data_IF_309878238650
#
_entry.id   IF_309878238650
#
_cell.length_a   1.000
_cell.length_b   1.000
_cell.length_c   1.000
_cell.angle_alpha   90.00
_cell.angle_beta   90.00
_cell.angle_gamma   90.00
#
_symmetry.space_group_name_H-M   'P 1'
#
loop_
_entity.id
_entity.type
_entity.pdbx_description
1 polymer ?
#
# COMPACT_ATOMS: atom_id res chain seq x y z
N UNK A 1 9.67 11.86 -28.39
CA UNK A 1 8.98 10.68 -27.54
C UNK A 1 10.33 9.94 -26.40
N UNK A 2 10.78 9.55 -26.29
CA UNK A 2 12.24 8.99 -25.55
C UNK A 2 12.14 10.00 -24.08
N UNK A 3 12.78 11.29 -24.49
CA UNK A 3 12.86 12.30 -23.23
C UNK A 3 11.24 12.57 -22.38
N UNK A 4 10.30 12.86 -23.57
CA UNK A 4 9.14 13.22 -23.02
C UNK A 4 8.28 12.29 -21.98
N UNK A 5 8.83 10.91 -22.60
CA UNK A 5 8.53 9.51 -21.37
C UNK A 5 9.10 9.35 -20.52
N UNK A 6 10.55 9.48 -20.18
CA UNK A 6 11.14 9.73 -19.34
C UNK A 6 11.05 11.26 -18.53
N UNK A 7 10.31 12.14 -18.83
CA UNK A 7 9.89 13.69 -17.70
C UNK A 7 8.45 12.59 -17.09
N UNK A 8 7.40 12.67 -18.38
CA UNK A 8 6.31 11.91 -17.80
C UNK A 8 6.72 10.77 -16.21
N UNK A 9 6.97 10.20 -16.84
CA UNK A 9 8.14 8.95 -15.24
C UNK A 9 8.60 9.73 -13.93
N UNK A 10 9.11 11.07 -14.57
CA UNK A 10 9.99 11.03 -13.31
C UNK A 10 9.45 12.39 -13.02
N UNK A 11 8.72 12.72 -13.41
CA UNK A 11 8.03 14.55 -13.02
C UNK A 11 7.20 14.13 -11.79
N UNK A 12 7.12 15.18 -10.73
CA UNK A 12 6.49 15.23 -9.16
C UNK A 12 7.23 14.09 -7.98
N UNK A 13 8.02 13.43 -8.53
CA UNK A 13 9.08 12.18 -7.66
C UNK A 13 9.66 13.61 -6.77
N UNK A 14 9.93 13.05 -5.74
CA UNK A 14 10.93 12.94 -4.98
C UNK A 14 12.94 12.63 -5.09
N UNK A 15 12.71 11.79 -5.51
CA UNK A 15 13.75 11.11 -5.98
C UNK A 15 13.85 9.94 -7.13
N UNK A 16 15.53 10.38 -7.85
CA UNK A 16 15.00 8.74 -9.13
C UNK A 16 16.54 8.52 -8.63
N UNK A 17 16.73 6.59 -8.58
CA UNK A 17 17.99 6.48 -8.84
C UNK A 17 18.39 5.33 -9.87
N UNK A 18 18.85 5.67 -10.31
CA UNK A 18 19.44 4.57 -11.62
C UNK A 18 18.69 5.13 -13.21
N UNK A 19 18.01 6.23 -12.96
CA UNK A 19 17.56 6.86 -13.49
C UNK A 19 17.96 6.37 -15.50
N UNK A 20 19.41 6.43 -15.70
CA UNK A 20 19.97 6.04 -17.01
C UNK A 20 19.60 4.73 -17.59
N UNK A 21 18.58 3.66 -16.15
CA UNK A 21 18.60 2.34 -16.83
C UNK A 21 17.02 2.65 -17.76
N UNK A 22 16.56 3.73 -17.43
CA UNK A 22 15.43 3.87 -17.59
C UNK A 22 15.71 4.27 -19.49
N UNK A 23 16.19 5.79 -19.31
CA UNK A 23 16.64 6.15 -20.47
C UNK A 23 17.12 5.03 -21.57
N UNK A 24 17.73 4.22 -21.07
CA UNK A 24 18.55 2.96 -22.44
C UNK A 24 17.48 2.28 -22.44
N UNK A 25 16.62 2.11 -21.51
CA UNK A 25 15.60 0.98 -22.19
C UNK A 25 14.15 1.96 -23.01
N UNK A 26 14.45 3.19 -22.61
CA UNK A 26 13.14 3.90 -23.68
C UNK A 26 14.24 4.65 -25.40
N UNK A 27 15.33 4.27 -24.73
CA UNK A 27 16.18 5.02 -26.20
C UNK A 27 15.95 3.51 -27.14
N UNK A 28 16.28 2.47 -26.59
CA UNK A 28 15.73 1.07 -27.16
C UNK A 28 14.48 0.36 -27.96
N UNK A 29 13.64 1.54 -27.66
CA UNK A 29 11.94 1.77 -28.32
C UNK A 29 11.31 0.28 -27.31
N UNK A 30 11.61 -0.16 -26.23
CA UNK A 30 11.15 -1.18 -25.42
C UNK A 30 10.32 -0.34 -24.08
N UNK A 31 9.15 -0.64 -23.63
CA UNK A 31 8.40 -0.38 -22.74
C UNK A 31 9.14 -1.06 -21.30
N UNK A 32 9.49 0.08 -20.51
CA UNK A 32 9.64 -0.09 -19.21
C UNK A 32 8.71 -1.09 -17.91
N UNK A 33 9.30 -1.64 -17.45
CA UNK A 33 8.32 -2.51 -16.32
C UNK A 33 8.64 -2.06 -15.23
N UNK A 34 7.70 -1.85 -14.24
CA UNK A 34 7.95 -1.70 -12.98
C UNK A 34 6.59 -2.33 -12.30
N UNK A 35 6.74 -2.82 -10.69
CA UNK A 35 6.03 -2.89 -9.47
C UNK A 35 5.94 -1.60 -9.00
N UNK A 36 4.61 -1.64 -8.24
CA UNK A 36 4.50 -1.06 -6.79
C UNK A 36 3.88 -1.69 -5.61
N UNK A 37 4.42 -2.25 -4.68
CA UNK A 37 3.81 -3.32 -4.24
C UNK A 37 2.86 -2.30 -2.41
N UNK A 38 2.03 -2.70 -2.38
CA UNK A 38 1.49 -2.44 -1.06
C UNK A 38 0.80 -4.00 -0.12
N UNK A 39 1.52 -3.62 1.31
CA UNK A 39 1.33 -4.58 2.41
C UNK A 39 0.05 -4.39 2.67
N UNK A 40 -1.00 -5.68 2.67
CA UNK A 40 -2.68 -5.08 3.25
C UNK A 40 -2.52 -5.14 4.63
N UNK A 41 -1.87 -4.46 5.61
CA UNK A 41 -1.69 -4.18 7.25
C UNK A 41 -3.15 -3.48 7.52
N UNK A 42 -3.06 -2.30 7.68
CA UNK A 42 -4.22 -1.32 8.16
C UNK A 42 -5.18 -0.96 6.96
N UNK A 43 -6.36 -0.07 7.21
CA UNK A 43 -7.26 -0.04 6.53
C UNK A 43 -6.27 1.33 5.65
N UNK A 44 -6.53 1.27 3.95
CA UNK A 44 -5.89 1.93 3.30
C UNK A 44 -6.72 3.29 3.07
N UNK A 45 -6.12 4.38 2.94
CA UNK A 45 -6.65 5.76 3.45
C UNK A 45 -6.10 6.78 2.00
N UNK A 46 -6.10 8.33 1.99
CA UNK A 46 -6.36 8.94 0.82
C UNK A 46 -4.62 9.12 0.47
N UNK A 47 -3.48 8.67 1.20
CA UNK A 47 -2.41 9.06 0.61
C UNK A 47 -1.91 8.31 0.13
N UNK A 48 -2.83 6.93 -0.43
CA UNK A 48 -3.06 5.75 -1.17
C UNK A 48 -3.03 6.66 -3.23
N UNK A 49 -3.94 7.88 -3.01
CA UNK A 49 -3.91 8.29 -4.20
C UNK A 49 -2.73 9.10 -4.81
N UNK A 50 -1.85 9.43 -3.79
CA UNK A 50 -0.02 9.65 -4.14
C UNK A 50 0.28 8.66 -5.04
N UNK A 51 0.38 7.45 -4.61
CA UNK A 51 1.40 6.75 -5.60
C UNK A 51 -0.21 6.38 -7.23
N UNK A 52 -1.25 6.21 -6.80
CA UNK A 52 -2.37 5.66 -7.64
C UNK A 52 -2.23 6.66 -9.02
N UNK A 53 -2.26 7.91 -8.61
CA UNK A 53 -2.30 9.06 -10.07
C UNK A 53 -0.84 8.97 -10.00
N UNK A 54 0.27 8.55 -9.84
CA UNK A 54 1.92 8.95 -10.65
C UNK A 54 1.47 6.89 -11.18
N UNK A 55 1.03 6.32 -10.39
CA UNK A 55 0.70 5.16 -11.83
C UNK A 55 -0.29 4.97 -13.01
N UNK A 56 -1.03 6.15 -12.86
CA UNK A 56 -1.72 7.19 -14.32
C UNK A 56 -0.34 7.46 -15.19
N UNK A 57 0.43 8.47 -14.52
CA UNK A 57 1.21 8.73 -15.49
C UNK A 57 2.41 7.86 -15.98
N UNK A 58 2.92 6.90 -15.75
CA UNK A 58 3.41 5.59 -15.94
C UNK A 58 2.84 5.20 -17.44
N UNK A 59 1.21 4.72 -16.98
CA UNK A 59 0.30 3.85 -17.57
C UNK A 59 0.20 4.74 -18.94
N UNK A 60 0.17 6.28 -19.42
CA UNK A 60 0.88 7.08 -20.11
C UNK A 60 2.21 6.86 -20.96
N UNK A 61 3.12 6.93 -20.19
CA UNK A 61 4.33 6.35 -20.94
C UNK A 61 4.99 5.23 -21.33
N UNK A 62 3.63 4.51 -21.32
CA UNK A 62 3.61 3.17 -21.92
C UNK A 62 4.39 2.13 -20.72
N UNK A 63 4.43 2.59 -19.88
CA UNK A 63 5.30 1.67 -18.85
C UNK A 63 3.85 0.44 -18.39
N UNK A 64 4.56 -0.89 -18.42
CA UNK A 64 3.88 -1.89 -18.10
C UNK A 64 3.96 -1.93 -16.47
N UNK A 65 3.36 -1.88 -15.55
CA UNK A 65 2.52 -1.69 -15.04
C UNK A 65 2.09 -2.81 -13.59
N UNK A 66 2.45 -3.68 -12.99
CA UNK A 66 2.78 -4.43 -12.08
C UNK A 66 1.88 -3.94 -10.31
N UNK A 67 0.98 -4.35 -10.37
CA UNK A 67 0.30 -4.07 -8.99
C UNK A 67 0.41 -5.40 -7.88
N UNK A 68 1.48 -5.14 -6.65
CA UNK A 68 1.53 -6.36 -5.95
C UNK A 68 1.08 -6.07 -4.86
N UNK A 69 0.33 -7.04 -4.23
CA UNK A 69 -0.41 -7.17 -3.24
C UNK A 69 0.54 -8.13 -2.36
N UNK A 70 1.05 -7.32 -1.21
CA UNK A 70 2.35 -8.53 -0.40
C UNK A 70 1.48 -8.84 0.60
N UNK A 71 1.26 -10.11 0.44
CA UNK A 71 0.31 -10.21 1.46
C UNK A 71 1.15 -10.82 2.38
N UNK A 72 2.69 -11.60 1.82
CA UNK A 72 3.60 -12.28 2.88
C UNK A 72 4.65 -11.24 3.86
N UNK A 73 4.44 -10.05 3.03
CA UNK A 73 5.24 -9.02 3.89
C UNK A 73 3.77 -8.48 4.70
N UNK A 74 2.86 -8.33 4.60
CA UNK A 74 1.81 -7.86 5.43
C UNK A 74 1.94 -8.70 6.99
N UNK A 75 1.92 -10.78 6.58
CA UNK A 75 2.35 -11.31 7.73
C UNK A 75 3.42 -10.81 8.42
N UNK A 76 4.67 -10.75 7.79
CA UNK A 76 6.19 -10.68 8.30
C UNK A 76 6.04 -9.50 9.30
N UNK A 77 5.11 -8.33 8.65
CA UNK A 77 5.35 -7.13 9.47
C UNK A 77 5.08 -6.92 10.74
N UNK A 78 6.15 -7.70 11.14
CA UNK A 78 5.78 -7.58 13.36
C UNK A 78 4.73 -8.47 13.48
N UNK A 79 4.13 -9.57 12.66
CA UNK A 79 3.02 -10.30 13.12
C UNK A 79 1.40 -9.75 13.55
N UNK A 80 1.12 -8.39 12.66
CA UNK A 80 0.71 -7.53 12.97
C UNK A 80 -1.05 -8.25 12.55
N UNK A 81 -1.00 -9.42 11.59
CA UNK A 81 -2.48 -10.32 12.01
C UNK A 81 -1.81 -11.49 11.18
N UNK A 82 -2.69 -12.27 11.62
CA UNK A 82 -2.55 -13.96 11.31
C UNK A 82 -2.84 -14.04 9.81
N UNK A 83 -2.31 -15.28 9.08
CA UNK A 83 -2.34 -15.76 7.67
C UNK A 83 -3.68 -15.23 6.95
N UNK A 84 -4.82 -15.68 8.00
CA UNK A 84 -6.13 -15.96 7.33
C UNK A 84 -6.72 -14.32 7.26
N UNK A 85 -6.25 -13.70 8.28
CA UNK A 85 -6.76 -11.82 8.30
C UNK A 85 -5.88 -11.30 7.26
N UNK A 86 -5.14 -11.69 6.53
CA UNK A 86 -4.07 -10.99 5.67
C UNK A 86 -4.90 -11.68 4.26
N UNK A 87 -5.22 -12.73 4.45
CA UNK A 87 -6.17 -12.83 3.38
C UNK A 87 -7.30 -12.10 2.79
N UNK A 88 -8.28 -11.77 3.76
CA UNK A 88 -9.48 -11.57 3.89
C UNK A 88 -8.71 -10.13 3.49
N UNK A 89 -7.84 -9.11 4.03
CA UNK A 89 -7.15 -7.98 4.02
C UNK A 89 -6.68 -7.88 2.33
N UNK A 90 -6.29 -8.52 1.88
CA UNK A 90 -5.59 -8.67 0.77
C UNK A 90 -7.07 -8.61 -0.30
N UNK A 91 -7.83 -9.52 -0.26
CA UNK A 91 -8.71 -9.50 -1.07
C UNK A 91 -9.81 -7.80 -0.80
N UNK A 92 -9.75 -7.49 0.73
CA UNK A 92 -10.12 -5.92 0.95
C UNK A 92 -9.47 -4.40 -0.52
N UNK A 93 -7.86 -4.78 -0.18
CA UNK A 93 -7.53 -3.91 -1.43
C UNK A 93 -7.43 -4.19 -2.27
N UNK A 94 -7.78 -5.33 -3.15
CA UNK A 94 -8.51 -5.76 -4.29
C UNK A 94 -9.34 -4.80 -4.64
N UNK A 95 -10.31 -4.54 -3.95
CA UNK A 95 -12.14 -4.24 -4.21
C UNK A 95 -11.42 -2.37 -3.72
N UNK A 96 -10.45 -2.32 -2.91
CA UNK A 96 -10.91 -0.44 -2.99
C UNK A 96 -9.60 -0.15 -3.98
N UNK A 97 -8.93 -0.21 -4.17
CA UNK A 97 -7.58 -0.36 -5.22
C UNK A 97 -8.90 -0.21 -6.86
N UNK A 98 -8.68 -1.25 -6.84
CA UNK A 98 -9.49 -1.08 -8.08
C UNK A 98 -10.81 -0.37 -8.45
N UNK A 99 -11.61 0.25 -7.33
CA UNK A 99 -12.82 1.43 -7.37
C UNK A 99 -12.01 2.78 -7.09
N UNK A 100 -10.50 2.87 -6.82
CA UNK A 100 -9.77 4.07 -6.69
C UNK A 100 -9.46 4.23 -8.44
N UNK A 101 -8.82 3.38 -8.91
CA UNK A 101 -8.29 3.44 -10.07
C UNK A 101 -9.74 3.61 -11.28
N UNK A 102 -10.91 2.66 -10.87
CA UNK A 102 -11.80 3.28 -11.86
C UNK A 102 -12.35 4.54 -11.71
N UNK A 103 -12.35 5.18 -10.04
CA UNK A 103 -12.80 7.04 -10.07
C UNK A 103 -11.71 7.39 -10.63
N UNK A 104 -10.36 7.19 -10.61
CA UNK A 104 -9.45 8.14 -11.51
C UNK A 104 -9.72 8.03 -13.24
N UNK A 105 -10.50 7.30 -13.43
CA UNK A 105 -10.67 6.88 -14.98
C UNK A 105 -9.02 6.15 -15.69
N UNK A 106 -8.36 4.97 -14.58
CA UNK A 106 -7.31 4.40 -14.98
C UNK A 106 -7.78 3.27 -15.62
N UNK A 107 -7.41 2.86 -16.32
CA UNK A 107 -7.93 1.19 -17.25
C UNK A 107 -7.18 0.09 -16.64
N UNK A 108 -7.90 -0.20 -15.76
CA UNK A 108 -7.69 -1.49 -14.51
C UNK A 108 -6.86 -2.41 -15.84
N UNK A 109 -7.42 -2.40 -16.95
CA UNK A 109 -7.04 -3.55 -18.16
C UNK A 109 -5.52 -3.68 -18.00
N UNK A 110 -5.19 -2.45 -18.37
CA UNK A 110 -3.26 -2.89 -18.34
C UNK A 110 -2.49 -2.42 -17.15
N UNK A 111 -3.24 -3.02 -16.52
CA UNK A 111 -2.64 -3.28 -14.84
C UNK A 111 -2.29 -4.85 -14.72
N UNK A 112 -1.21 -5.26 -14.43
CA UNK A 112 -0.83 -6.92 -13.60
C UNK A 112 -0.76 -6.45 -12.64
N UNK A 113 -1.91 -7.64 -12.04
CA UNK A 113 -2.24 -7.76 -10.11
C UNK A 113 -1.86 -8.58 -10.25
N UNK A 114 -0.95 -8.86 -9.14
CA UNK A 114 -0.36 -10.01 -8.63
C UNK A 114 -0.39 -10.41 -7.16
N UNK A 115 -0.61 -11.29 -6.76
CA UNK A 115 -0.38 -11.40 -4.92
C UNK A 115 0.93 -12.27 -4.81
N UNK A 116 1.97 -11.47 -3.60
CA UNK A 116 3.19 -12.10 -3.34
C UNK A 116 2.87 -13.36 -3.14
N UNK A 117 2.14 -14.36 -2.23
CA UNK A 117 2.46 -15.64 -1.86
C UNK A 117 2.21 -16.40 -3.31
N UNK A 118 1.69 -16.26 -4.69
CA UNK A 118 2.02 -16.81 -5.88
C UNK A 118 3.00 -16.96 -5.98
N UNK A 119 4.23 -16.50 -6.08
CA UNK A 119 5.27 -17.18 -6.26
C UNK A 119 6.72 -16.40 -5.01
N UNK A 120 6.05 -15.99 -3.92
CA UNK A 120 6.88 -16.00 -3.06
C UNK A 120 7.22 -17.18 -1.91
N UNK A 121 6.27 -18.08 -2.43
CA UNK A 121 6.20 -19.23 -1.78
C UNK A 121 6.83 -20.82 -2.59
N UNK A 122 7.67 -20.10 -3.76
CA UNK A 122 8.12 -21.20 -4.25
C UNK A 122 9.24 -21.85 -4.00
N UNK A 123 9.92 -22.97 -4.67
CA UNK A 123 11.39 -23.38 -4.41
C UNK A 123 12.66 -22.28 -4.70
N UNK A 124 11.95 -21.53 -6.02
CA UNK A 124 13.37 -21.27 -6.74
C UNK A 124 13.48 -19.37 -5.78
N UNK A 125 12.33 -19.43 -5.92
CA UNK A 125 12.70 -18.12 -4.42
C UNK A 125 12.94 -18.11 -3.23
N UNK A 126 12.56 -19.09 -2.42
CA UNK A 126 13.51 -19.38 -1.21
C UNK A 126 14.30 -19.88 -1.00
N UNK A 127 15.20 -20.02 -2.21
CA UNK A 127 16.60 -20.65 -2.28
C UNK A 127 17.25 -19.31 -2.31
N UNK A 128 16.86 -18.58 -3.38
CA UNK A 128 17.71 -17.46 -3.45
C UNK A 128 17.45 -16.32 -1.87
N UNK A 129 16.12 -16.58 -1.08
CA UNK A 129 16.12 -15.68 0.19
C UNK A 129 16.77 -16.37 1.22
N UNK A 130 16.92 -17.75 1.20
CA UNK A 130 18.51 -18.19 1.44
C UNK A 130 20.07 -17.96 1.32
N UNK A 131 19.74 -17.68 0.13
CA UNK A 131 21.62 -17.32 -0.84
C UNK A 131 21.79 -15.43 -0.13
N UNK A 132 20.41 -15.05 -0.17
CA UNK A 132 20.53 -13.34 0.20
C UNK A 132 20.90 -13.64 2.28
N UNK A 133 20.03 -14.39 2.39
CA UNK A 133 20.57 -14.66 4.22
C UNK A 133 21.77 -14.71 4.56
N UNK A 134 22.82 -15.79 3.93
CA UNK A 134 24.00 -16.34 3.76
C UNK A 134 24.80 -14.69 3.42
N UNK A 135 24.74 -13.92 2.52
CA UNK A 135 25.52 -13.22 1.79
C UNK A 135 25.12 -11.37 3.07
N UNK A 136 23.38 -11.21 3.73
CA UNK A 136 23.21 -10.02 4.30
C UNK A 136 23.74 -10.60 6.33
N UNK A 137 24.11 -8.90 6.40
CA UNK A 137 24.51 -9.11 7.83
C UNK A 137 23.09 -8.69 8.63
N UNK A 138 22.53 -8.76 9.94
CA UNK A 138 21.81 -8.71 10.52
C UNK A 138 21.92 -7.08 10.80
N UNK A 139 23.01 -5.86 10.60
CA UNK A 139 23.17 -5.20 10.95
C UNK A 139 22.77 -4.60 9.55
N UNK A 140 22.86 -4.64 7.98
CA UNK A 140 22.61 -4.63 7.17
C UNK A 140 20.77 -5.14 6.87
N UNK A 141 20.47 -6.10 7.28
CA UNK A 141 18.81 -5.84 7.46
C UNK A 141 18.34 -5.55 8.16
N UNK A 142 18.63 -5.07 9.59
CA UNK A 142 17.78 -3.83 10.59
C UNK A 142 18.38 -2.87 9.44
N UNK A 143 19.24 -1.90 9.27
CA UNK A 143 19.42 -0.65 8.22
C UNK A 143 18.58 -0.67 7.29
N UNK A 144 18.06 -1.62 6.51
CA UNK A 144 17.28 -1.43 5.67
C UNK A 144 16.11 -1.35 6.11
N UNK A 145 15.73 -2.05 7.18
CA UNK A 145 14.24 -1.98 7.23
C UNK A 145 13.76 -1.17 8.24
N UNK A 146 14.49 -0.29 8.55
CA UNK A 146 14.27 0.92 9.33
C UNK A 146 12.96 2.03 9.58
N UNK A 147 12.95 2.26 8.34
CA UNK A 147 11.59 3.09 8.34
C UNK A 147 10.72 2.95 8.13
N UNK A 148 10.29 1.60 7.41
CA UNK A 148 9.37 0.07 6.92
C UNK A 148 8.92 -0.83 8.08
N UNK A 149 9.69 -1.30 8.87
CA UNK A 149 9.84 -2.35 9.71
C UNK A 149 9.39 -1.89 11.43
N UNK A 150 8.48 -1.57 12.11
CA UNK A 150 8.30 -1.05 13.23
C UNK A 150 10.03 -1.66 14.24
N UNK A 151 10.42 -0.76 14.27
CA UNK A 151 11.77 -0.93 15.27
C UNK A 151 11.98 -0.99 16.80
N UNK A 152 12.29 -2.21 16.90
CA UNK A 152 11.72 -2.63 18.71
C UNK A 152 13.41 -3.16 18.89
N UNK A 153 13.70 -3.33 20.03
CA UNK A 153 14.96 -3.84 20.95
C UNK A 153 15.60 -5.04 20.36
N UNK A 154 14.48 -5.89 20.67
CA UNK A 154 14.70 -7.50 20.21
C UNK A 154 13.35 -7.77 18.72
N UNK A 155 14.31 -7.28 17.79
CA UNK A 155 13.25 -7.56 16.44
C UNK A 155 12.68 -8.99 16.01
N UNK A 156 12.15 -9.69 15.64
CA UNK A 156 11.60 -10.48 15.23
C UNK A 156 12.65 -11.43 13.75
N UNK A 157 13.06 -12.10 13.69
CA UNK A 157 13.65 -13.28 12.29
C UNK A 157 12.78 -12.26 11.10
N UNK A 158 11.31 -12.20 11.49
CA UNK A 158 10.32 -12.15 10.52
C UNK A 158 10.64 -10.46 9.88
N UNK A 159 10.82 -9.52 10.67
CA UNK A 159 11.54 -7.65 10.11
C UNK A 159 12.90 -7.86 9.82
N UNK A 160 13.70 -9.48 9.78
CA UNK A 160 14.62 -9.49 9.20
C UNK A 160 14.66 -9.72 7.98
N UNK A 161 13.29 -10.43 7.66
CA UNK A 161 13.70 -11.22 5.70
C UNK A 161 13.26 -10.20 5.33
N UNK A 162 12.34 -9.02 5.88
CA UNK A 162 11.17 -8.15 4.89
C UNK A 162 12.43 -7.34 3.72
N UNK A 163 13.62 -6.70 3.87
CA UNK A 163 13.86 -5.59 3.22
C UNK A 163 14.58 -7.19 2.16
N UNK A 164 14.59 -8.04 2.29
CA UNK A 164 15.79 -9.27 1.59
C UNK A 164 14.07 -9.81 0.77
N UNK A 165 13.11 -9.95 1.24
CA UNK A 165 11.90 -10.50 0.13
C UNK A 165 12.00 -9.50 -0.83
N UNK A 166 11.63 -8.15 -0.06
CA UNK A 166 11.26 -6.84 -1.01
C UNK A 166 12.06 -6.69 -2.66
N UNK A 167 13.89 -6.84 -2.35
CA UNK A 167 14.47 -6.81 -2.76
C UNK A 167 14.37 -7.80 -3.73
N UNK A 168 13.85 -9.01 -3.95
CA UNK A 168 13.80 -10.64 -4.21
C UNK A 168 12.64 -10.26 -5.24
N UNK A 169 11.46 -9.56 -5.36
CA UNK A 169 10.35 -9.14 -5.72
C UNK A 169 10.85 -8.35 -7.18
N UNK A 170 11.37 -7.44 -7.07
CA UNK A 170 12.19 -6.63 -8.45
C UNK A 170 12.68 -7.88 -9.71
N UNK A 171 13.32 -9.03 -8.83
CA UNK A 171 13.95 -10.18 -10.00
C UNK A 171 12.53 -11.06 -10.61
N UNK A 172 11.74 -11.30 -9.13
CA UNK A 172 10.98 -12.08 -9.74
C UNK A 172 9.58 -11.78 -10.75
N UNK A 173 9.30 -10.41 -9.89
CA UNK A 173 8.13 -9.95 -10.99
C UNK A 173 8.81 -9.26 -12.41
N UNK A 174 9.90 -9.52 -13.24
CA UNK A 174 10.70 -8.94 -14.13
C UNK A 174 10.67 -7.77 -14.10
N UNK A 175 10.82 -6.68 -13.26
CA UNK A 175 10.73 -5.64 -13.61
C UNK A 175 12.04 -5.16 -13.34
N UNK A 176 12.27 -3.64 -14.25
CA UNK A 176 13.27 -2.49 -14.44
C UNK A 176 13.37 -1.86 -13.52
N UNK A 177 12.43 -0.62 -12.91
CA UNK A 177 12.51 -0.53 -11.37
C UNK A 177 11.12 -0.74 -10.65
N UNK A 178 11.35 -0.62 -9.37
CA UNK A 178 10.64 -0.32 -8.04
C UNK A 178 10.09 1.04 -7.99
N UNK A 179 8.89 0.95 -7.83
CA UNK A 179 8.38 2.65 -7.50
C UNK A 179 7.64 2.34 -6.06
N UNK A 180 7.64 3.45 -5.56
CA UNK A 180 7.60 3.87 -3.80
C UNK A 180 7.33 4.79 -3.13
N UNK A 181 7.52 5.15 -1.95
CA UNK A 181 7.76 6.06 -0.63
C UNK A 181 9.07 6.34 -1.00
N UNK A 182 9.57 7.88 -0.30
CA UNK A 182 11.03 7.89 -0.20
C UNK A 182 11.29 7.40 1.10
N UNK A 183 10.16 6.68 2.20
CA UNK A 183 10.49 5.91 2.96
C UNK A 183 11.16 4.20 2.72
N UNK A 184 10.90 3.98 1.49
CA UNK A 184 11.31 3.07 0.83
C UNK A 184 13.04 2.79 0.40
N UNK A 185 13.40 4.43 0.44
CA UNK A 185 14.92 4.66 0.61
C UNK A 185 15.62 3.20 0.21
N UNK A 186 15.80 2.85 2.35
CA UNK A 186 16.77 2.23 2.51
C UNK A 186 16.63 0.44 2.20
N UNK A 187 15.84 0.41 1.68
CA UNK A 187 15.39 -1.28 0.98
C UNK A 187 16.19 -1.22 -0.47
N UNK A 188 15.57 -0.32 -1.23
CA UNK A 188 16.26 0.01 -2.61
C UNK A 188 17.41 0.20 -2.54
N UNK A 189 18.36 0.80 -1.70
CA UNK A 189 19.83 0.91 -1.53
C UNK A 189 20.16 -0.38 -1.11
N UNK A 190 19.51 -1.24 -0.40
CA UNK A 190 19.73 -2.77 -0.40
C UNK A 190 19.44 -3.96 -1.51
N UNK A 191 18.65 -3.21 -2.09
CA UNK A 191 18.46 -4.17 -2.95
C UNK A 191 19.78 -3.57 -4.20
N UNK A 192 20.02 -2.49 -4.46
CA UNK A 192 21.29 -2.22 -5.02
C UNK A 192 22.34 -2.49 -4.96
N UNK A 193 22.57 -2.63 -3.60
CA UNK A 193 23.90 -3.73 -2.81
C UNK A 193 23.55 -4.92 -3.71
N UNK A 194 22.75 -5.39 -2.86
CA UNK A 194 22.86 -7.09 -2.80
C UNK A 194 22.22 -7.78 -3.51
N UNK A 195 21.12 -7.61 -4.46
CA UNK A 195 21.05 -8.33 -5.56
C UNK A 195 22.37 -8.69 -6.71
N UNK A 196 23.13 -7.76 -7.46
CA UNK A 196 24.31 -7.98 -8.38
C UNK A 196 24.65 -9.09 -7.45
N UNK A 197 25.29 -9.55 -6.46
CA UNK A 197 25.85 -10.22 -5.05
C UNK A 197 25.06 -11.86 -5.87
N UNK A 198 23.93 -12.08 -5.65
CA UNK A 198 23.31 -13.26 -6.09
C UNK A 198 23.47 -13.16 -7.89
N UNK A 199 23.62 -12.44 -8.60
CA UNK A 199 23.63 -12.92 -10.03
C UNK A 199 23.02 -12.00 -10.79
N UNK A 200 21.86 -10.67 -9.94
CA UNK A 200 20.87 -10.54 -10.68
C UNK A 200 21.43 -9.14 -11.02
N UNK A 201 20.77 -8.12 -12.29
CA UNK A 201 21.01 -6.65 -12.97
C UNK A 201 19.94 -5.89 -11.93
N UNK A 202 20.77 -4.82 -11.33
CA UNK A 202 20.69 -3.52 -10.63
C UNK A 202 19.40 -2.90 -11.86
N UNK A 203 18.38 -2.75 -10.72
CA UNK A 203 16.98 -1.43 -11.28
C UNK A 203 17.29 -0.19 -10.74
N UNK A 204 16.34 0.27 -11.31
CA UNK A 204 15.99 1.90 -11.37
C UNK A 204 14.87 1.83 -9.85
N UNK A 205 15.37 2.97 -9.24
CA UNK A 205 14.32 2.80 -8.12
C UNK A 205 13.87 4.45 -7.84
N UNK A 206 12.27 4.70 -7.61
CA UNK A 206 11.56 5.74 -8.08
C UNK A 206 11.08 5.96 -6.85
N UNK A 207 11.20 7.40 -6.41
CA UNK A 207 10.31 7.29 -4.94
C UNK A 207 9.67 8.79 -5.04
N UNK A 208 8.76 8.85 -4.71
CA UNK A 208 7.26 9.37 -4.34
C UNK A 208 7.78 10.47 -3.06
N UNK A 209 7.15 11.59 -2.87
CA UNK A 209 7.19 12.14 -1.64
C UNK A 209 5.79 11.77 -0.73
N UNK A 210 6.75 11.97 0.83
CA UNK A 210 5.65 11.27 1.73
C UNK A 210 4.26 12.21 1.88
N UNK A 211 3.23 12.82 1.81
CA UNK A 211 2.66 13.47 2.31
C UNK A 211 2.40 13.54 4.02
N UNK A 212 2.14 15.11 4.27
CA UNK A 212 2.14 14.86 5.68
C UNK A 212 0.94 14.74 6.27
N UNK A 213 0.76 14.05 7.57
CA UNK A 213 -0.71 13.63 7.96
C UNK A 213 -1.63 15.21 8.20
N UNK A 214 -2.94 14.68 8.17
CA UNK A 214 -3.62 16.11 8.55
C UNK A 214 -3.50 16.60 10.07
N UNK A 215 -3.02 16.04 10.58
CA UNK A 215 -2.83 17.07 12.34
C UNK A 215 -0.86 17.49 12.04
N UNK A 216 -0.51 17.36 10.77
CA UNK A 216 0.91 17.85 10.58
C UNK A 216 1.78 16.62 10.79
N UNK A 217 3.47 16.15 10.51
CA UNK A 217 3.92 15.16 10.63
C UNK A 217 3.48 13.99 9.57
N UNK A 218 4.24 12.59 10.12
CA UNK A 218 4.18 11.70 9.38
C UNK A 218 2.09 11.09 9.36
N UNK A 219 1.52 10.45 8.17
CA UNK A 219 0.61 9.88 8.00
C UNK A 219 0.48 8.94 9.16
N UNK A 220 -0.07 8.55 9.91
CA UNK A 220 -0.33 7.26 10.93
C UNK A 220 -1.24 6.50 10.32
N UNK A 221 -1.70 5.06 10.41
CA UNK A 221 -2.29 4.40 9.53
C UNK A 221 -2.71 3.86 10.91
N UNK A 222 -2.31 3.96 12.76
CA UNK A 222 -3.03 3.70 13.48
C UNK A 222 -3.35 4.70 14.37
N UNK A 223 -3.51 5.86 13.88
CA UNK A 223 -4.35 6.90 14.44
C UNK A 223 -5.58 7.41 13.16
N UNK A 224 -6.49 6.89 13.58
CA UNK A 224 -7.82 7.39 12.92
C UNK A 224 -8.50 8.51 12.51
N UNK A 225 -7.58 9.92 13.77
CA UNK A 225 -8.24 11.17 13.53
C UNK A 225 -6.60 11.50 12.25
N UNK A 226 -5.48 11.36 12.36
CA UNK A 226 -4.76 11.86 11.51
C UNK A 226 -5.03 11.26 10.00
N UNK A 227 -5.55 10.56 9.61
CA UNK A 227 -6.09 10.33 8.46
C UNK A 227 -7.76 10.08 7.70
N UNK A 228 -8.00 10.28 6.58
CA UNK A 228 -9.25 9.83 5.84
C UNK A 228 -9.11 8.34 5.59
N UNK A 229 -10.41 7.70 5.80
CA UNK A 229 -10.58 6.63 5.05
C UNK A 229 -11.30 6.33 3.71
N UNK A 230 -10.89 5.93 2.95
CA UNK A 230 -12.07 5.97 1.70
C UNK A 230 -13.49 5.43 1.67
N UNK A 231 -13.79 5.00 2.83
CA UNK A 231 -15.11 4.79 3.03
C UNK A 231 -15.67 5.81 4.16
N UNK A 232 -14.31 6.66 4.67
CA UNK A 232 -15.41 7.75 5.68
C UNK A 232 -16.76 8.60 4.75
N UNK A 233 -17.62 8.75 5.73
CA UNK A 233 -18.78 9.67 5.15
C UNK A 233 -18.30 10.65 5.17
N UNK A 234 -19.03 11.47 4.37
CA UNK A 234 -18.99 12.94 3.68
C UNK A 234 -18.96 13.81 5.40
N UNK A 235 -19.81 13.62 6.21
CA UNK A 235 -19.83 14.43 7.56
C UNK A 235 -18.84 14.37 8.04
N UNK A 236 -17.96 12.70 8.22
CA UNK A 236 -16.68 12.85 8.67
C UNK A 236 -15.44 13.19 8.22
N UNK A 237 -15.21 13.43 6.90
CA UNK A 237 -14.47 13.96 6.02
C UNK A 237 -14.44 15.34 6.43
N UNK A 238 -15.53 16.28 5.83
CA UNK A 238 -15.73 17.25 6.48
C UNK A 238 -15.45 17.53 7.39
N UNK A 239 -15.37 17.18 8.96
CA UNK A 239 -14.96 16.73 9.99
C UNK A 239 -13.65 16.80 10.52
N UNK A 240 -13.18 16.15 9.82
CA UNK A 240 -11.57 15.75 9.98
C UNK A 240 -10.38 16.94 9.48
N UNK A 241 -10.90 17.57 8.21
CA UNK A 241 -10.55 18.58 7.31
C UNK A 241 -10.41 19.46 8.53
N UNK A 242 -11.93 19.81 8.69
CA UNK A 242 -12.16 20.99 9.88
C UNK A 242 -11.17 20.99 11.05
N UNK A 243 -11.00 20.22 11.40
CA UNK A 243 -9.88 19.75 12.34
C UNK A 243 -8.62 19.95 12.57
N UNK A 244 -7.86 19.67 10.66
CA UNK A 244 -6.61 19.09 10.50
C UNK A 244 -5.54 20.45 10.98
N UNK A 245 -4.38 20.51 10.83
CA UNK A 245 -3.67 21.68 10.84
C UNK A 245 -3.74 22.49 9.75
N UNK A 246 -3.72 23.86 9.81
CA UNK A 246 -3.42 24.35 8.67
C UNK A 246 -3.87 26.31 9.38
N UNK A 247 -1.98 26.73 9.50
CA UNK A 247 -1.93 27.69 10.11
C UNK A 247 -1.96 28.75 8.93
N UNK A 248 -2.63 30.07 9.37
CA UNK A 248 -2.54 31.18 8.31
C UNK A 248 -1.42 31.73 7.63
N UNK A 249 -0.89 31.51 6.41
CA UNK A 249 0.27 31.81 5.63
C UNK A 249 1.43 30.86 5.84
N UNK A 250 0.93 30.25 6.67
CA UNK A 250 2.38 28.93 7.28
C UNK A 250 2.06 27.68 6.05
N UNK A 251 2.60 27.30 5.20
CA UNK A 251 2.88 26.50 3.86
C UNK A 251 3.70 25.55 3.79
N UNK A 252 4.77 25.22 5.29
CA UNK A 252 5.38 24.20 5.89
C UNK A 252 4.39 23.49 7.00
N UNK A 253 4.46 21.93 6.81
CA UNK A 253 3.88 20.82 7.39
C UNK A 253 2.56 21.19 6.91
N UNK A 254 2.16 21.77 6.40
CA UNK A 254 0.45 21.93 6.15
C UNK A 254 0.17 20.70 4.99
N UNK A 255 -0.48 19.91 5.69
CA UNK A 255 -1.21 18.28 5.21
C UNK A 255 -2.41 18.61 4.23
N UNK A 256 -3.33 20.06 4.40
CA UNK A 256 -4.29 20.23 3.05
C UNK A 256 -3.67 20.71 2.15
N UNK A 257 -2.64 21.51 2.02
CA UNK A 257 -2.21 22.14 0.53
C UNK A 257 -0.59 21.01 0.27
N UNK A 258 -0.19 19.94 1.11
CA UNK A 258 0.50 19.28 0.05
C UNK A 258 -0.61 17.93 -0.45
N UNK A 259 -1.72 17.87 0.46
CA UNK A 259 -2.64 17.09 -0.18
C UNK A 259 -3.05 17.65 -1.38
N UNK A 260 -3.50 18.87 -2.05
CA UNK A 260 -3.67 19.69 -2.76
C UNK A 260 -3.06 19.76 -3.87
N UNK A 261 -1.44 19.49 -3.43
CA UNK A 261 -0.58 19.62 -4.76
C UNK A 261 0.19 18.17 -5.12
N UNK A 262 -0.05 16.88 -3.98
CA UNK A 262 0.32 16.08 -4.63
C UNK A 262 -0.85 14.76 -5.20
N UNK A 263 -2.46 15.49 -4.92
CA UNK A 263 -3.14 14.54 -5.30
C UNK A 263 -4.20 15.21 -6.41
N UNK A 264 -4.89 16.90 -5.39
CA UNK A 264 -5.98 17.24 -6.51
C UNK A 264 -5.78 17.65 -7.57
N UNK A 265 -4.31 18.84 -7.78
CA UNK A 265 -3.93 19.03 -9.29
C UNK A 265 -3.41 18.00 -9.55
N UNK A 266 -2.93 17.26 -9.63
CA UNK A 266 -2.39 15.93 -10.27
C UNK A 266 -3.84 15.75 -10.93
N UNK A 267 -5.09 15.32 -9.97
CA UNK A 267 -5.90 14.42 -10.99
C UNK A 267 -6.98 15.16 -12.06
N UNK A 268 -6.68 16.79 -11.64
CA UNK A 268 -7.56 17.56 -12.48
C UNK A 268 -6.48 17.67 -13.80
N UNK A 269 -5.33 17.40 -13.57
CA UNK A 269 -4.71 17.42 -14.85
C UNK A 269 -4.55 16.00 -15.96
N UNK A 270 -4.16 15.35 -14.97
CA UNK A 270 -4.72 14.20 -15.43
C UNK A 270 -6.17 14.07 -16.04
N UNK A 271 -7.22 14.51 -15.75
CA UNK A 271 -8.70 14.11 -16.20
C UNK A 271 -8.61 15.12 -17.54
N UNK A 272 -7.71 16.75 -17.41
CA UNK A 272 -7.82 17.22 -18.72
C UNK A 272 -7.00 16.63 -19.54
N UNK A 273 -5.99 16.18 -19.46
CA UNK A 273 -5.06 15.61 -20.39
C UNK A 273 -5.91 14.39 -21.04
N UNK A 274 -6.60 13.40 -20.15
CA UNK A 274 -7.51 12.42 -20.99
C UNK A 274 -8.73 12.50 -21.75
N UNK A 275 -9.09 14.16 -21.52
CA UNK A 275 -9.85 14.67 -22.46
C UNK A 275 -9.42 15.13 -23.81
N UNK A 276 -8.53 15.56 -24.01
CA UNK A 276 -7.47 16.24 -24.81
C UNK A 276 -6.72 14.69 -25.61
N UNK A 277 -6.74 13.61 -25.08
CA UNK A 277 -6.04 12.94 -25.55
C UNK A 277 -7.38 11.73 -26.46
N UNK A 278 -8.62 11.63 -26.14
CA UNK A 278 -10.05 10.62 -26.28
C UNK A 278 -9.88 9.65 -25.93
N UNK A 279 -8.71 9.93 -24.65
CA UNK A 279 -8.59 8.09 -23.80
C UNK A 279 -9.70 7.68 -23.30
N UNK A 280 -9.74 6.36 -23.62
CA UNK A 280 -10.35 5.17 -23.21
C UNK A 280 -10.90 5.34 -21.62
N UNK A 281 -12.20 5.47 -21.14
CA UNK A 281 -12.29 5.57 -20.44
C UNK A 281 -12.58 7.21 -19.54
N UNK A 282 -11.94 8.47 -20.30
CA UNK A 282 -12.16 9.24 -20.31
C UNK A 282 -13.53 9.61 -19.96
N UNK A 283 -14.20 9.41 -19.22
CA UNK A 283 -14.95 9.90 -18.79
C UNK A 283 -15.91 11.55 -18.23
N UNK A 284 -17.08 12.27 -18.53
CA UNK A 284 -17.31 13.65 -18.01
C UNK A 284 -17.62 13.16 -16.36
N UNK A 285 -17.70 11.55 -16.08
CA UNK A 285 -18.06 11.71 -14.53
C UNK A 285 -16.64 11.75 -13.93
N UNK A 286 -15.37 11.79 -14.43
CA UNK A 286 -14.08 12.36 -13.46
C UNK A 286 -14.38 13.53 -12.28
N UNK A 287 -14.26 13.11 -10.99
CA UNK A 287 -14.50 14.57 -10.64
C UNK A 287 -13.91 16.09 -10.82
N UNK A 288 -14.53 16.93 -11.14
CA UNK A 288 -14.35 18.49 -11.32
C UNK A 288 -13.71 19.13 -10.12
N UNK A 289 -12.82 19.81 -9.56
CA UNK A 289 -12.82 20.55 -8.40
C UNK A 289 -12.56 22.22 -9.07
N UNK A 290 -13.74 22.11 -10.11
CA UNK A 290 -14.03 23.65 -10.31
C UNK A 290 -15.71 23.80 -10.11
N UNK A 291 -16.13 25.03 -10.10
CA UNK A 291 -17.05 25.49 -10.32
C UNK A 291 -17.96 25.48 -11.93
N UNK A 292 -19.15 25.48 -12.20
CA UNK A 292 -19.32 25.36 -13.41
C UNK A 292 -19.25 26.75 -14.68
N UNK A 293 -18.75 27.67 -13.74
CA UNK A 293 -18.42 28.96 -14.48
C UNK A 293 -17.08 29.16 -14.23
N UNK A 294 -16.26 28.42 -13.90
CA UNK A 294 -14.54 28.32 -13.83
C UNK A 294 -13.98 28.75 -15.06
N UNK A 295 -13.05 29.80 -15.65
CA UNK A 295 -12.33 29.76 -16.57
C UNK A 295 -11.83 28.78 -17.34
N UNK A 296 -11.58 28.71 -18.46
CA UNK A 296 -11.04 27.19 -19.60
C UNK A 296 -9.54 27.26 -19.04
N UNK A 297 -9.25 26.13 -18.37
CA UNK A 297 -7.50 25.50 -18.06
C UNK A 297 -7.64 25.75 -16.32
N UNK A 298 -8.62 26.16 -15.71
CA UNK A 298 -8.84 25.53 -13.84
C UNK A 298 -8.62 24.41 -13.83
N UNK A 299 -7.84 24.28 -12.85
CA UNK A 299 -7.49 22.68 -12.26
C UNK A 299 -8.23 22.97 -10.63
N UNK A 300 -8.22 24.19 -10.30
CA UNK A 300 -8.85 24.01 -9.14
C UNK A 300 -9.49 25.50 -8.68
N UNK A 301 -11.11 25.17 -8.10
CA UNK A 301 -11.44 26.35 -7.81
C UNK A 301 -11.69 26.75 -5.72
N UNK A 302 -11.34 27.60 -5.46
CA UNK A 302 -11.81 27.60 -3.93
C UNK A 302 -13.13 28.67 -4.11
N UNK A 303 -13.85 27.65 -4.12
CA UNK A 303 -15.54 28.43 -3.39
C UNK A 303 -15.61 29.14 -2.49
N UNK A 304 -16.13 30.27 -2.21
CA UNK A 304 -16.01 31.32 -1.58
C UNK A 304 -17.17 32.38 -1.59
N UNK A 305 -18.20 32.54 -0.47
CA UNK A 305 -19.18 33.71 -0.78
C UNK A 305 -18.57 34.89 -1.10
N UNK A 306 -19.36 35.71 -2.18
CA UNK A 306 -19.57 36.86 -2.85
C UNK A 306 -18.76 38.08 -1.83
N UNK A 307 -19.72 38.05 -0.64
CA UNK A 307 -19.10 39.23 0.46
C UNK A 307 -17.25 38.47 0.44
N UNK A 308 -16.86 37.54 0.49
CA UNK A 308 -15.69 37.90 0.39
C UNK A 308 -14.45 37.83 -0.31
N UNK A 309 -15.25 37.76 -2.08
CA UNK A 309 -14.33 38.43 -2.86
C UNK A 309 -14.80 37.25 -4.17
N UNK A 310 -16.23 36.10 -3.83
CA UNK A 310 -16.56 35.51 -4.46
C UNK A 310 -15.43 34.32 -5.09
N UNK A 311 -16.04 33.28 -5.75
CA UNK A 311 -14.48 31.95 -6.07
C UNK A 311 -13.15 32.95 -6.70
N UNK A 312 -12.34 31.88 -6.36
CA UNK A 312 -10.86 31.92 -6.89
C UNK A 312 -10.30 30.77 -7.75
N UNK A 313 -9.69 30.94 -8.70
CA UNK A 313 -9.65 29.79 -10.09
C UNK A 313 -8.17 29.90 -10.22
N UNK A 314 -7.59 28.52 -9.84
CA UNK A 314 -6.18 27.93 -10.03
C UNK A 314 -5.94 27.24 -11.00
N UNK A 315 -4.76 27.75 -11.92
CA UNK A 315 -4.76 26.92 -12.97
C UNK A 315 -3.16 25.70 -12.78
N UNK A 316 -2.91 26.71 -11.67
CA UNK A 316 -1.50 25.83 -11.44
C UNK A 316 -1.39 25.70 -9.65
N UNK A 317 -0.79 25.45 -8.84
CA UNK A 317 -0.46 24.66 -7.12
C UNK A 317 0.01 25.81 -6.95
N UNK A 318 0.98 26.51 -7.72
CA UNK A 318 2.03 27.27 -7.13
C UNK A 318 1.27 28.84 -6.70
N UNK A 319 0.27 29.22 -7.46
CA UNK A 319 -0.52 30.35 -7.28
C UNK A 319 -1.23 30.32 -6.16
N UNK A 320 -1.92 29.27 -5.85
CA UNK A 320 -2.60 28.86 -4.79
C UNK A 320 -1.66 28.55 -3.55
N UNK A 321 -0.74 28.45 -3.70
CA UNK A 321 0.18 27.93 -2.13
C UNK A 321 0.65 29.66 -2.35
N UNK A 322 1.01 30.50 -3.48
CA UNK A 322 1.52 31.78 -3.45
C UNK A 322 -0.12 32.52 -2.40
N UNK A 323 -0.90 32.64 -2.72
CA UNK A 323 -2.12 33.19 -2.21
C UNK A 323 -2.47 32.82 -0.87
N UNK A 324 -1.93 31.64 -0.15
CA UNK A 324 -2.13 30.97 1.09
C UNK A 324 -1.08 31.44 1.91
N UNK A 325 -0.02 32.05 1.04
CA UNK A 325 1.49 32.47 2.02
C UNK A 325 1.22 33.71 2.07
N UNK A 326 0.94 34.27 1.08
CA UNK A 326 0.29 36.21 1.26
C UNK A 326 -0.58 36.53 1.88
N UNK A 327 -1.38 35.45 2.47
CA UNK A 327 -2.87 35.29 3.42
C UNK A 327 -3.97 35.64 2.42
N UNK A 328 -3.63 35.53 1.18
CA UNK A 328 -5.00 36.25 0.24
C UNK A 328 -6.01 35.26 0.08
N UNK A 329 -5.47 33.55 0.35
CA UNK A 329 -6.11 33.06 0.76
C UNK A 329 -6.31 32.51 2.15
N UNK A 330 -7.64 32.15 3.06
CA UNK A 330 -7.99 32.12 4.15
C UNK A 330 -7.86 30.62 4.70
N UNK A 331 -7.54 30.04 5.39
CA UNK A 331 -7.39 28.65 6.14
C UNK A 331 -8.79 28.54 5.91
N UNK A 332 -9.75 28.78 6.18
CA UNK A 332 -11.18 28.24 6.11
C UNK A 332 -11.53 28.08 5.06
N UNK A 333 -11.67 28.43 3.61
CA UNK A 333 -11.91 28.57 2.58
C UNK A 333 -11.03 27.85 1.72
N UNK A 334 -10.09 27.44 1.96
CA UNK A 334 -8.94 26.21 1.55
C UNK A 334 -9.36 25.21 1.95
N UNK A 335 -9.73 24.67 3.51
CA UNK A 335 -10.27 23.48 4.11
C UNK A 335 -11.39 23.30 3.33
N UNK A 336 -12.60 24.29 3.18
CA UNK A 336 -13.79 23.81 2.68
C UNK A 336 -13.83 23.25 1.70
N UNK A 337 -12.90 23.82 0.51
CA UNK A 337 -12.58 23.48 -0.99
C UNK A 337 -12.42 22.21 -1.27
N UNK A 338 -11.41 22.17 -0.12
CA UNK A 338 -10.46 20.55 -0.35
C UNK A 338 -11.22 20.00 0.15
N UNK A 339 -12.14 19.66 1.40
CA UNK A 339 -12.74 18.67 1.52
C UNK A 339 -14.25 18.19 1.08
N UNK A 340 -14.96 19.54 0.32
CA UNK A 340 -15.76 19.23 -1.31
C UNK A 340 -15.53 18.20 -1.91
N UNK A 341 -13.31 18.43 -2.71
CA UNK A 341 -12.73 18.07 -3.48
C UNK A 341 -12.85 16.16 -3.16
N UNK A 342 -12.14 15.78 -2.00
CA UNK A 342 -12.17 14.76 -1.14
C UNK A 342 -13.58 14.64 -1.18
N UNK A 343 -14.52 14.44 -0.86
CA UNK A 343 -15.80 14.12 -0.96
C UNK A 343 -15.88 13.34 -2.56
N UNK A 344 -15.94 14.19 -3.36
CA UNK A 344 -16.15 13.93 -4.93
C UNK A 344 -15.45 12.97 -5.59
N UNK A 345 -13.92 13.02 -4.59
CA UNK A 345 -13.30 12.15 -5.07
C UNK A 345 -13.72 10.43 -4.71
N UNK A 346 -14.16 10.70 -3.65
CA UNK A 346 -14.91 9.49 -2.57
C UNK A 346 -16.16 8.74 -2.94
N UNK A 347 -17.14 9.57 -3.26
CA UNK A 347 -18.46 9.23 -3.93
C UNK A 347 -18.27 7.93 -4.72
N UNK A 348 -17.52 8.35 -5.87
CA UNK A 348 -17.67 7.06 -6.69
C UNK A 348 -17.42 5.82 -6.38
N UNK A 349 -16.40 5.89 -5.06
CA UNK A 349 -15.40 4.66 -4.42
C UNK A 349 -16.75 3.92 -3.42
N UNK A 350 -16.86 5.51 -2.82
CA UNK A 350 -18.79 4.39 -1.53
C UNK A 350 -19.64 3.98 -2.54
N UNK A 351 -20.17 4.49 -3.39
CA UNK A 351 -20.78 3.76 -4.37
C UNK A 351 -20.62 2.81 -4.88
N UNK A 352 -19.37 2.19 -5.10
CA UNK A 352 -19.30 1.10 -5.39
C UNK A 352 -19.38 -0.07 -4.29
N UNK A 353 -18.76 0.19 -3.23
CA UNK A 353 -19.01 -0.42 -1.96
C UNK A 353 -20.32 -1.00 -1.75
N UNK A 354 -21.16 0.33 -1.61
CA UNK A 354 -22.62 0.23 -1.00
C UNK A 354 -23.29 -0.94 -2.30
N UNK A 355 -22.94 -1.40 -3.79
CA UNK A 355 -23.41 -1.37 -4.17
C UNK A 355 -22.63 -2.87 -4.30
N UNK A 356 -21.99 -3.55 -3.66
CA UNK A 356 -21.19 -4.90 -3.82
C UNK A 356 -21.31 -5.29 -2.04
N UNK A 357 -22.21 -6.40 -2.18
CA UNK A 357 -22.17 -7.07 -1.25
C UNK A 357 -21.16 -7.74 -0.77
N UNK A 358 -20.17 -8.56 -1.99
CA UNK A 358 -19.03 -9.43 -1.33
C UNK A 358 -17.77 -8.27 -0.97
N UNK A 359 -17.90 -7.05 -1.24
CA UNK A 359 -16.73 -6.57 -0.68
C UNK A 359 -17.25 -5.88 0.83
N UNK A 360 -18.24 -5.79 1.32
CA UNK A 360 -19.33 -5.59 2.42
C UNK A 360 -19.16 -6.67 3.55
N UNK A 361 -19.25 -8.07 2.98
CA UNK A 361 -18.58 -9.19 3.63
C UNK A 361 -17.11 -9.25 3.89
N UNK A 362 -16.26 -9.00 3.18
CA UNK A 362 -15.00 -8.82 3.27
C UNK A 362 -14.21 -8.05 4.08
N UNK A 363 -15.49 -7.18 4.26
CA UNK A 363 -14.48 -5.52 5.42
C UNK A 363 -14.78 -6.28 6.88
N UNK A 364 -15.81 -6.64 7.08
CA UNK A 364 -15.98 -7.28 7.84
C UNK A 364 -15.43 -8.31 8.82
N UNK A 365 -14.27 -8.84 7.75
CA UNK A 365 -13.78 -10.24 7.82
C UNK A 365 -12.63 -9.15 8.26
N UNK A 366 -11.71 -9.33 7.27
CA UNK A 366 -10.42 -7.87 7.24
C UNK A 366 -10.55 -6.70 8.05
N UNK A 367 -11.47 -6.26 8.57
CA UNK A 367 -11.41 -5.46 9.65
C UNK A 367 -12.98 -6.06 10.58
N UNK A 368 -12.58 -6.81 11.63
CA UNK A 368 -13.57 -6.70 12.60
C UNK A 368 -13.67 -5.89 13.19
N UNK A 369 -14.82 -5.90 14.16
CA UNK A 369 -14.92 -5.02 15.55
C UNK A 369 -14.46 -5.31 16.30
N UNK A 370 -13.10 -4.71 17.08
CA UNK A 370 -12.76 -5.25 18.10
C UNK A 370 -13.94 -5.27 19.30
N UNK A 371 -14.70 -4.67 19.66
CA UNK A 371 -16.18 -4.66 20.73
C UNK A 371 -17.45 -5.61 20.27
N UNK A 372 -17.23 -6.05 18.64
CA UNK A 372 -17.91 -7.56 18.65
C UNK A 372 -17.85 -8.61 19.11
N UNK A 373 -19.21 -8.81 20.36
CA UNK A 373 -19.04 -10.08 20.43
C UNK A 373 -19.07 -11.25 20.31
N UNK A 374 -17.76 -12.10 20.58
CA UNK A 374 -17.72 -13.42 19.45
C UNK A 374 -19.13 -14.07 19.10
N UNK A 375 -19.54 -14.34 17.99
CA UNK A 375 -20.42 -15.01 17.89
C UNK A 375 -20.58 -16.15 18.38
N UNK A 376 -21.49 -16.94 19.13
CA UNK A 376 -21.19 -17.84 19.63
C UNK A 376 -21.28 -19.29 18.62
N UNK A 377 -20.21 -20.25 18.34
CA UNK A 377 -19.93 -21.22 17.30
C UNK A 377 -20.94 -21.87 17.98
N UNK A 378 -21.75 -21.94 16.77
CA UNK A 378 -22.84 -22.99 16.78
C UNK A 378 -22.13 -24.32 16.70
N UNK A 379 -22.18 -25.12 18.12
CA UNK A 379 -21.54 -26.23 18.59
C UNK A 379 -21.96 -27.19 17.26
N UNK A 380 -20.89 -27.30 17.02
CA UNK A 380 -20.74 -28.60 16.02
C UNK A 380 -21.75 -29.65 16.80
N UNK A 381 -22.47 -30.40 16.03
CA UNK A 381 -23.37 -31.85 16.51
C UNK A 381 -22.71 -32.96 16.84
N UNK A 382 -22.55 -32.92 17.82
CA UNK A 382 -21.28 -34.18 18.07
C UNK A 382 -22.02 -35.27 17.28
N UNK A 383 -21.33 -35.69 16.36
CA UNK A 383 -21.67 -37.62 15.23
C UNK A 383 -21.94 -38.25 16.70
N UNK A 384 -22.75 -38.82 16.76
CA UNK A 384 -22.86 -39.81 17.34
C UNK A 384 -22.34 -41.05 16.66
N UNK A 385 -21.35 -41.46 17.57
CA UNK A 385 -20.39 -42.68 17.29
C UNK A 385 -20.68 -43.86 18.09
N UNK A 386 -21.64 -44.50 17.56
CA UNK A 386 -21.84 -45.66 18.31
C UNK A 386 -20.85 -46.60 18.44
N UNK A 387 -20.78 -46.87 20.18
CA UNK A 387 -19.83 -47.96 20.53
C UNK A 387 -19.61 -49.27 19.80
N UNK A 388 -18.63 -50.02 19.59
CA UNK A 388 -18.17 -50.93 18.88
C UNK A 388 -18.79 -52.21 19.19
N UNK A 389 -19.28 -53.08 18.64
CA UNK A 389 -19.87 -54.07 19.32
C UNK A 389 -18.57 -55.47 19.68
N UNK A 390 -18.99 -55.33 21.18
CA UNK A 390 -18.50 -56.72 22.00
C UNK A 390 -17.43 -56.05 22.77
N UNK A 391 -17.91 -55.50 24.03
CA UNK A 391 -17.06 -55.64 25.42
C UNK A 391 -18.28 -55.97 26.57
N UNK A 392 -19.10 -56.69 27.02
CA UNK A 392 -19.64 -57.25 27.77
C UNK A 392 -18.58 -57.19 29.20
N UNK A 393 -19.05 -56.74 29.74
CA UNK A 393 -18.76 -56.61 31.43
C UNK A 393 -19.21 -57.90 32.22
N UNK A 394 -17.93 -58.70 32.21
CA UNK A 394 -17.84 -59.64 33.44
C UNK A 394 -16.54 -60.24 32.99
N UNK A 395 -15.90 -60.20 34.16
CA UNK A 395 -14.57 -61.24 34.72
C UNK A 395 -13.87 -60.67 35.75
N UNK A 396 -13.94 -61.29 37.10
CA UNK A 396 -13.63 -61.37 38.32
C UNK A 396 -12.26 -60.70 38.66
N UNK A 397 -12.12 -60.47 39.65
CA UNK A 397 -10.76 -60.29 40.34
C UNK A 397 -10.11 -61.67 40.84
N UNK A 398 -8.41 -61.04 40.36
CA UNK A 398 -7.05 -61.85 40.99
C UNK A 398 -6.61 -61.12 41.21
N UNK A 399 -6.06 -60.85 42.63
CA UNK A 399 -4.33 -60.24 43.14
C UNK A 399 -3.53 -61.07 42.64
N UNK A 400 -2.28 -60.19 41.62
CA UNK A 400 -1.03 -60.96 42.22
C UNK A 400 -0.23 -59.76 42.19
N UNK A 401 1.01 -59.92 43.40
CA UNK A 401 2.03 -58.42 43.66
C UNK A 401 3.29 -58.46 42.49
N UNK A 402 3.89 -57.49 42.98
CA UNK A 402 5.15 -56.93 41.52
C UNK A 402 6.32 -58.10 41.61
N UNK A 403 6.56 -57.97 40.06
CA UNK A 403 7.41 -58.53 40.15
C UNK A 403 9.02 -56.92 39.39
N UNK A 404 9.84 -57.22 39.78
CA UNK A 404 11.19 -55.79 39.26
C UNK A 404 11.88 -56.04 38.34
N UNK A 405 12.19 -56.35 37.26
CA UNK A 405 13.48 -56.16 36.70
C UNK A 405 13.37 -55.04 35.93
N UNK A 406 14.28 -54.66 35.64
CA UNK A 406 15.51 -53.20 34.69
C UNK A 406 15.90 -54.42 33.32
N UNK A 407 15.49 -53.45 32.30
CA UNK A 407 16.23 -54.15 31.30
C UNK A 407 17.60 -52.85 30.66
N UNK A 408 18.85 -53.33 31.30
CA UNK A 408 20.58 -53.20 30.85
C UNK A 408 20.22 -52.47 28.95
N UNK A 409 20.59 -51.60 29.20
CA UNK A 409 21.01 -51.08 27.69
C UNK A 409 22.51 -51.43 27.41
N UNK A 410 22.93 -51.99 26.34
CA UNK A 410 24.93 -51.99 26.24
C UNK A 410 24.98 -50.97 25.29
N UNK A 411 25.84 -49.97 25.67
CA UNK A 411 26.67 -48.44 24.94
C UNK A 411 27.41 -49.07 24.81
N UNK A 412 27.79 -48.82 23.51
CA UNK A 412 29.34 -48.37 23.05
C UNK A 412 29.15 -46.97 22.04
N UNK A 413 30.69 -46.15 22.24
CA UNK A 413 30.73 -44.74 21.46
C UNK A 413 31.29 -45.07 20.04
N UNK A 414 31.10 -44.04 19.41
CA UNK A 414 31.55 -44.04 17.73
C UNK A 414 32.35 -42.80 17.99
N UNK A 415 33.61 -42.80 17.84
CA UNK A 415 34.87 -41.58 17.58
C UNK A 415 34.50 -40.85 16.84
N UNK A 416 34.74 -39.56 17.17
CA UNK A 416 34.49 -38.15 16.06
C UNK A 416 36.02 -38.31 15.32
N UNK A 417 35.75 -38.16 14.39
CA UNK A 417 37.23 -37.60 13.27
C UNK A 417 37.68 -36.56 13.21
N UNK A 418 38.87 -36.23 13.63
CA UNK A 418 39.75 -34.94 13.86
C UNK A 418 40.34 -34.28 12.45
N UNK A 419 40.22 -32.93 12.34
CA UNK A 419 41.21 -32.41 11.17
C UNK A 419 40.20 -31.80 10.22
#
# INVERSE_FOLDING_TARGET
MADEKYELITRRLQEVLGGDIIKAILAEGRSPKCYWGSAPTGRPHLGYFVPLTKIADFLRADVEVTILFADVHAFLDNLKAPLELVAHRTKYYQFILLAVFNSLGIPVSKLRIVEGSSYQLTKEYNLDNYKLCATVSEHDAKKAGAEVVKQVESPLLSGLLYPGLQALDEQYLGVDFQFGGVDQRKIFTFAELYLPRLGYAKRAHLMNAMVPGLAGGKMSSSDPNSKIDFLDSPELVRKKIKGAFCEEGNVEDNGILAFAEAVLFPISELRRDNLKEGAEGASESSPLFTTPDAPEGTLFTIDRDAKFGGPTHYTDYADMKADFKSKALHPKDLKSSVAAAINKILDPIRKSFQENEEWQKIEKLAYPDPNAKPEKKKKKEKVYHPPPPGKGKNAESTEHAPDTSEPTVNGQPVAAPAS
#
